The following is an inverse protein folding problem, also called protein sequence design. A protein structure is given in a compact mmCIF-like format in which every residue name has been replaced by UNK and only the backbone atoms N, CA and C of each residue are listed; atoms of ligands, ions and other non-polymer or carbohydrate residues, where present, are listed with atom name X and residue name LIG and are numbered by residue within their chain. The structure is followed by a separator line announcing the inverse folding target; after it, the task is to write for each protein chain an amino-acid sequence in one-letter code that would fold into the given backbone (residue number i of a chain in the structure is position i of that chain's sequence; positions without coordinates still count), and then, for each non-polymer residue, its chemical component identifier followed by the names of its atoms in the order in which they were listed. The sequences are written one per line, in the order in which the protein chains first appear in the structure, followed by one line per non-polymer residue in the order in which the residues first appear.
data_IF_370855471037
#
_entry.id   IF_370855471037
#
_cell.length_a   1.000
_cell.length_b   1.000
_cell.length_c   1.000
_cell.angle_alpha   90.00
_cell.angle_beta   90.00
_cell.angle_gamma   90.00
#
_symmetry.space_group_name_H-M   'P 1'
#
loop_
_entity.id
_entity.type
_entity.pdbx_description
1 polymer ?
#
# COMPACT_ATOMS: atom_id res chain seq x y z
N UNK A 1 36.05 10.03 -37.23
CA UNK A 1 34.65 10.73 -37.52
C UNK A 1 33.56 9.63 -37.18
N UNK A 2 32.51 10.00 -35.88
CA UNK A 2 31.99 9.31 -35.17
C UNK A 2 31.69 10.37 -34.40
N UNK A 3 30.24 10.15 -33.85
CA UNK A 3 29.35 9.14 -33.45
C UNK A 3 27.53 9.21 -33.44
N UNK A 4 26.83 8.26 -33.87
CA UNK A 4 25.48 8.05 -32.91
C UNK A 4 24.19 8.87 -33.46
N UNK A 5 23.19 7.70 -33.79
CA UNK A 5 21.99 7.89 -34.35
C UNK A 5 21.26 7.11 -33.05
N UNK A 6 20.82 8.29 -32.17
CA UNK A 6 19.95 8.72 -31.14
C UNK A 6 18.91 8.19 -32.06
N UNK A 7 18.49 6.92 -30.76
CA UNK A 7 16.64 6.28 -30.89
C UNK A 7 15.74 6.80 -30.36
N UNK A 8 14.35 7.94 -30.64
CA UNK A 8 13.90 8.58 -30.28
C UNK A 8 12.98 7.48 -29.45
N UNK A 9 13.05 7.74 -28.67
CA UNK A 9 11.86 7.22 -27.66
C UNK A 9 10.67 8.20 -27.86
N UNK A 10 9.82 7.32 -28.02
CA UNK A 10 8.53 7.53 -28.32
C UNK A 10 7.16 8.06 -27.06
N UNK A 11 7.49 9.46 -27.21
CA UNK A 11 6.58 9.76 -26.18
C UNK A 11 5.33 9.60 -26.02
N UNK A 12 5.04 8.50 -24.91
CA UNK A 12 3.43 8.21 -24.97
C UNK A 12 2.58 9.51 -24.84
N UNK A 13 1.32 9.41 -25.38
CA UNK A 13 0.93 10.93 -25.17
C UNK A 13 0.16 10.55 -23.98
N UNK A 14 -0.26 12.10 -23.51
CA UNK A 14 -1.09 12.10 -21.89
C UNK A 14 -2.96 11.23 -22.52
N UNK A 15 -3.13 9.95 -21.81
CA UNK A 15 -3.90 9.43 -22.30
C UNK A 15 -5.08 9.84 -21.24
N UNK A 16 -5.80 11.16 -21.74
CA UNK A 16 -6.96 11.41 -21.04
C UNK A 16 -8.16 12.88 -21.87
N UNK A 17 -9.12 11.91 -22.50
CA UNK A 17 -9.97 12.15 -22.66
C UNK A 17 -11.04 12.51 -21.36
N UNK A 18 -11.85 13.62 -21.68
CA UNK A 18 -12.82 14.27 -20.90
C UNK A 18 -13.93 13.35 -20.18
N UNK A 19 -13.79 12.65 -19.06
CA UNK A 19 -15.02 11.94 -18.68
C UNK A 19 -16.29 12.75 -18.38
N UNK A 20 -17.34 12.12 -18.91
CA UNK A 20 -18.89 12.80 -18.16
C UNK A 20 -18.68 12.66 -16.67
N UNK A 21 -19.38 13.85 -15.91
CA UNK A 21 -19.85 13.30 -14.78
C UNK A 21 -20.66 12.71 -14.57
N UNK A 22 -19.78 11.04 -14.07
CA UNK A 22 -21.01 10.24 -13.37
C UNK A 22 -21.10 10.54 -11.68
N UNK A 23 -22.38 10.87 -11.47
CA UNK A 23 -22.72 10.71 -10.22
C UNK A 23 -22.92 9.68 -9.60
N UNK A 24 -21.99 9.10 -8.76
CA UNK A 24 -21.84 8.03 -8.09
C UNK A 24 -22.07 7.78 -6.32
N UNK A 25 -23.22 7.59 -6.22
CA UNK A 25 -23.25 7.42 -4.84
C UNK A 25 -22.42 6.39 -3.91
N UNK A 26 -20.88 6.55 -3.97
CA UNK A 26 -19.85 5.23 -3.60
C UNK A 26 -19.74 5.03 -2.46
N UNK A 27 -21.11 4.62 -1.91
CA UNK A 27 -20.48 3.77 -0.64
C UNK A 27 -20.64 2.22 -1.04
N UNK A 28 -20.72 1.81 -1.75
CA UNK A 28 -20.14 0.17 -2.11
C UNK A 28 -18.66 0.14 -2.39
N UNK A 29 -17.57 -0.83 -1.83
CA UNK A 29 -16.34 -1.20 -2.33
C UNK A 29 -15.79 -1.54 -3.40
N UNK A 30 -17.45 -2.62 -4.31
CA UNK A 30 -16.74 -2.73 -5.85
C UNK A 30 -17.04 -1.97 -6.63
N UNK A 31 -17.33 -0.89 -6.56
CA UNK A 31 -17.65 0.41 -7.70
C UNK A 31 -16.50 0.72 -7.37
N UNK A 32 -16.41 1.35 -6.40
CA UNK A 32 -15.14 2.14 -6.12
C UNK A 32 -13.92 1.57 -6.56
N UNK A 33 -13.78 0.15 -6.67
CA UNK A 33 -12.28 -0.90 -7.01
C UNK A 33 -13.03 -0.66 -8.82
N UNK A 34 -13.92 -0.41 -9.21
CA UNK A 34 -13.87 -0.59 -10.64
C UNK A 34 -13.51 0.53 -11.53
N UNK A 35 -13.65 2.04 -10.07
CA UNK A 35 -13.61 3.13 -10.89
C UNK A 35 -11.91 3.70 -10.79
N UNK A 36 -11.55 3.08 -9.64
CA UNK A 36 -10.26 3.00 -9.51
C UNK A 36 -8.95 2.31 -10.31
N UNK A 37 -9.59 1.05 -10.67
CA UNK A 37 -8.85 0.39 -11.76
C UNK A 37 -8.80 0.91 -13.23
N UNK A 38 -10.39 1.48 -12.96
CA UNK A 38 -10.47 2.46 -14.80
C UNK A 38 -9.67 3.86 -14.74
N UNK A 39 -9.21 4.27 -13.30
CA UNK A 39 -8.06 5.31 -13.47
C UNK A 39 -6.73 4.90 -13.38
N UNK A 40 -6.65 3.28 -13.58
CA UNK A 40 -5.25 3.12 -14.04
C UNK A 40 -4.61 2.92 -12.30
N UNK A 41 -5.65 2.49 -11.48
CA UNK A 41 -4.63 2.01 -9.75
C UNK A 41 -4.98 0.39 -10.11
N UNK A 42 -3.90 -0.07 -9.17
CA UNK A 42 -3.87 -1.22 -9.21
C UNK A 42 -4.61 -1.93 -7.86
N UNK A 43 -5.83 -2.33 -7.77
CA UNK A 43 -6.74 -2.68 -6.32
C UNK A 43 -7.01 -4.13 -6.65
N UNK A 44 -7.01 -4.54 -5.34
CA UNK A 44 -7.48 -5.95 -5.16
C UNK A 44 -7.79 -6.08 -3.31
N UNK A 45 -8.43 -7.18 -3.80
CA UNK A 45 -9.61 -7.67 -2.54
C UNK A 45 -8.87 -7.63 -1.33
N UNK A 46 -8.93 -7.22 -0.28
CA UNK A 46 -8.58 -6.82 1.13
C UNK A 46 -9.49 -7.67 2.08
N UNK A 47 -8.52 -8.59 3.13
CA UNK A 47 -9.52 -9.11 3.96
C UNK A 47 -9.88 -8.07 5.49
N UNK A 48 -11.31 -7.81 5.19
CA UNK A 48 -11.83 -6.71 6.25
C UNK A 48 -11.76 -6.30 7.27
N UNK A 49 -10.92 -4.86 7.62
CA UNK A 49 -10.62 -4.63 8.93
C UNK A 49 -8.90 -5.12 9.12
N UNK A 50 -8.35 -6.15 8.04
CA UNK A 50 -6.73 -6.31 8.50
C UNK A 50 -6.14 -5.71 8.15
N UNK A 51 -5.93 -4.81 6.76
CA UNK A 51 -4.88 -4.82 6.03
C UNK A 51 -4.08 -5.58 5.64
N UNK A 52 -4.62 -6.58 4.76
CA UNK A 52 -4.33 -8.04 4.26
C UNK A 52 -4.95 -7.94 3.21
N UNK A 53 -4.28 -8.37 1.82
CA UNK A 53 -4.55 -8.67 0.54
C UNK A 53 -5.40 -10.33 0.53
N UNK A 54 -6.74 -10.47 0.34
CA UNK A 54 -7.11 -11.92 -0.08
C UNK A 54 -6.03 -12.96 -0.71
N UNK A 55 -5.35 -12.07 -1.89
CA UNK A 55 -5.37 -12.89 -3.02
C UNK A 55 -3.17 -12.54 -2.71
N UNK A 56 -2.52 -13.89 -2.47
CA UNK A 56 -1.08 -14.34 -2.77
C UNK A 56 -1.07 -14.87 -3.75
N UNK A 57 -0.14 -14.85 -4.80
CA UNK A 57 1.46 -13.99 -4.65
C UNK A 57 1.85 -12.81 -5.54
N UNK A 58 2.70 -12.01 -5.14
CA UNK A 58 3.24 -11.03 -6.33
C UNK A 58 2.60 -10.76 -7.53
N UNK A 59 2.25 -11.63 -8.58
CA UNK A 59 1.99 -11.17 -9.50
C UNK A 59 0.86 -9.99 -10.06
N UNK A 60 -0.06 -9.65 -9.01
CA UNK A 60 -1.03 -8.66 -8.47
C UNK A 60 -0.63 -7.06 -8.23
N UNK A 61 0.91 -7.24 -7.85
CA UNK A 61 1.50 -5.85 -7.42
C UNK A 61 2.48 -5.57 -8.23
N UNK A 62 2.23 -6.30 -9.54
CA UNK A 62 3.22 -5.85 -10.93
C UNK A 62 2.01 -5.40 -12.13
N UNK A 63 0.85 -5.63 -12.17
CA UNK A 63 -0.13 -6.12 -13.41
C UNK A 63 -1.35 -5.23 -12.97
N UNK A 64 -2.57 -4.23 -13.60
CA UNK A 64 -3.53 -4.27 -13.00
C UNK A 64 -4.78 -5.27 -13.42
N UNK A 65 -5.29 -5.43 -12.53
CA UNK A 65 -6.62 -6.30 -12.69
C UNK A 65 -7.11 -6.02 -13.78
N UNK A 66 -8.15 -7.03 -14.37
CA UNK A 66 -8.64 -7.07 -15.72
C UNK A 66 -10.00 -6.54 -14.79
N UNK A 67 -11.42 -6.53 -15.21
CA UNK A 67 -12.37 -6.20 -14.71
C UNK A 67 -13.49 -7.15 -14.15
N UNK A 68 -13.01 -8.46 -15.62
CA UNK A 68 -13.26 -9.57 -15.27
C UNK A 68 -13.11 -10.45 -13.97
N UNK A 69 -11.61 -9.75 -13.47
CA UNK A 69 -11.25 -10.42 -12.24
C UNK A 69 -12.01 -10.20 -11.26
N UNK A 70 -11.76 -8.60 -11.04
CA UNK A 70 -12.91 -7.20 -10.29
C UNK A 70 -14.13 -8.65 -9.86
N UNK A 71 -14.60 -8.57 -10.65
CA UNK A 71 -16.32 -9.37 -10.79
C UNK A 71 -16.32 -10.93 -9.74
N UNK A 72 -15.43 -11.57 -10.23
CA UNK A 72 -15.04 -12.96 -9.77
C UNK A 72 -14.46 -12.89 -8.52
N UNK A 73 -13.40 -11.68 -8.00
CA UNK A 73 -13.16 -11.42 -6.34
C UNK A 73 -14.48 -11.36 -5.98
N UNK A 74 -14.52 -9.75 -6.25
CA UNK A 74 -16.31 -9.05 -5.30
C UNK A 74 -17.23 -10.25 -5.17
N UNK A 75 -17.93 -10.85 -6.28
CA UNK A 75 -18.49 -12.06 -6.10
C UNK A 75 -18.27 -13.11 -5.01
N UNK A 76 -16.81 -13.74 -5.01
CA UNK A 76 -16.51 -14.33 -3.68
C UNK A 76 -16.17 -14.46 -2.79
N UNK A 77 -16.00 -12.68 -2.13
CA UNK A 77 -16.04 -11.83 -1.23
C UNK A 77 -17.03 -10.86 -1.04
N UNK A 78 -18.08 -10.58 -1.41
CA UNK A 78 -19.04 -9.47 -1.42
C UNK A 78 -18.62 -8.42 -0.21
N UNK A 79 -18.03 -8.55 0.92
CA UNK A 79 -17.26 -7.16 1.74
C UNK A 79 -16.71 -7.08 2.00
N UNK A 80 -15.72 -7.36 1.09
CA UNK A 80 -14.07 -6.60 0.97
C UNK A 80 -13.98 -5.46 0.80
N UNK A 81 -12.69 -5.44 1.65
CA UNK A 81 -12.01 -4.13 1.56
C UNK A 81 -11.49 -3.41 -0.33
N UNK A 82 -10.92 -2.42 -0.13
CA UNK A 82 -10.38 -2.14 -1.71
C UNK A 82 -8.75 -1.77 -0.82
N UNK A 83 -8.20 -2.92 -1.56
CA UNK A 83 -6.31 -2.33 -0.91
C UNK A 83 -6.05 -1.83 -2.90
N UNK A 84 -5.32 -1.12 -2.27
CA UNK A 84 -4.37 -0.58 -3.69
C UNK A 84 -2.88 -0.39 -3.52
N UNK A 85 -2.56 -1.17 -4.69
CA UNK A 85 -1.07 -1.79 -4.23
C UNK A 85 0.08 0.05 -4.94
N UNK A 86 1.01 0.65 -4.13
CA UNK A 86 1.47 1.32 -4.31
C UNK A 86 3.19 0.97 -5.25
N UNK A 87 3.60 1.99 -5.52
CA UNK A 87 4.96 2.23 -6.98
C UNK A 87 4.12 2.44 -8.65
N UNK A 88 5.08 2.01 -9.43
CA UNK A 88 5.19 2.05 -10.82
C UNK A 88 3.24 1.37 -11.30
N UNK A 89 3.21 0.51 -10.65
CA UNK A 89 1.61 -0.34 -11.21
C UNK A 89 0.62 0.43 -11.20
N UNK A 90 0.32 1.40 -10.08
CA UNK A 90 0.05 2.42 -9.97
C UNK A 90 -0.05 3.92 -10.07
N UNK A 91 1.59 3.69 -10.29
CA UNK A 91 1.85 5.11 -10.15
C UNK A 91 2.06 5.94 -9.33
N UNK A 92 1.66 5.26 -7.77
CA UNK A 92 1.32 6.14 -6.92
C UNK A 92 2.17 6.00 -5.59
N UNK A 93 2.71 6.69 -4.94
CA UNK A 93 3.56 7.29 -3.48
C UNK A 93 2.48 7.68 -2.66
N UNK A 94 2.70 7.26 -1.45
CA UNK A 94 1.89 7.66 -0.14
C UNK A 94 2.85 7.85 0.46
N UNK A 95 2.05 9.47 1.35
CA UNK A 95 2.69 9.97 2.51
C UNK A 95 1.50 9.91 3.37
N UNK A 96 1.71 9.09 5.03
CA UNK A 96 0.73 9.04 5.50
C UNK A 96 1.44 9.85 6.81
N UNK A 97 0.76 10.71 7.56
CA UNK A 97 0.70 11.21 8.89
C UNK A 97 0.09 11.03 9.62
N UNK A 98 0.81 11.08 11.10
CA UNK A 98 0.31 10.68 11.93
C UNK A 98 0.62 11.82 13.58
N UNK A 99 -0.96 12.06 13.87
CA UNK A 99 -0.94 13.17 14.08
C UNK A 99 -0.46 15.03 14.55
N UNK A 100 -0.77 15.45 15.49
CA UNK A 100 -0.01 17.10 15.36
C UNK A 100 1.75 17.18 15.40
N UNK A 101 2.00 16.40 15.80
CA UNK A 101 3.62 16.58 15.21
C UNK A 101 3.86 16.14 13.99
N UNK A 102 3.31 15.15 13.06
CA UNK A 102 3.70 14.92 12.11
C UNK A 102 3.61 15.57 10.92
N UNK A 103 2.12 15.75 11.35
CA UNK A 103 1.59 17.49 9.97
C UNK A 103 2.45 18.83 10.08
N UNK A 104 3.00 19.17 11.50
CA UNK A 104 4.25 20.15 11.99
C UNK A 104 5.10 19.73 11.08
N UNK A 105 5.97 19.07 11.18
CA UNK A 105 7.10 18.13 10.75
C UNK A 105 6.93 18.27 9.41
N UNK A 106 5.69 17.91 8.54
CA UNK A 106 5.03 17.74 7.26
C UNK A 106 5.24 19.06 6.32
N UNK A 107 4.67 19.92 7.11
CA UNK A 107 4.80 21.48 7.01
C UNK A 107 5.76 22.30 6.92
N UNK A 108 6.62 22.05 7.91
CA UNK A 108 7.62 22.54 7.52
C UNK A 108 8.72 22.19 6.61
N UNK A 109 8.46 20.95 6.33
CA UNK A 109 9.66 20.52 5.06
C UNK A 109 8.84 21.35 3.62
N UNK A 110 7.81 21.39 3.43
CA UNK A 110 6.73 21.77 2.47
C UNK A 110 7.11 23.55 2.36
N UNK A 111 7.59 24.16 3.55
CA UNK A 111 8.05 25.69 3.66
C UNK A 111 6.56 26.02 3.93
N UNK A 112 5.71 25.29 4.79
CA UNK A 112 4.56 26.14 5.66
C UNK A 112 3.18 25.73 4.47
N UNK A 113 3.52 25.27 3.26
CA UNK A 113 2.16 25.25 2.69
C UNK A 113 1.96 23.49 1.74
N UNK A 114 0.68 23.08 2.58
CA UNK A 114 0.29 21.65 2.34
C UNK A 114 0.06 21.94 0.98
N UNK A 115 0.31 20.87 -0.17
CA UNK A 115 -0.06 20.87 -1.97
C UNK A 115 -1.32 20.55 -1.91
N UNK A 116 -1.72 20.67 -2.77
CA UNK A 116 -3.44 19.46 -3.20
C UNK A 116 -2.97 18.60 -3.67
N UNK A 117 -3.61 17.65 -3.75
CA UNK A 117 -2.98 15.90 -4.13
C UNK A 117 -4.08 15.25 -3.32
N UNK A 118 -4.38 14.07 -4.07
CA UNK A 118 -5.19 13.35 -3.23
C UNK A 118 -5.63 12.73 -1.79
N UNK A 119 -6.42 12.56 -0.93
CA UNK A 119 -6.07 12.97 0.54
C UNK A 119 -7.23 12.30 1.16
N UNK A 120 -7.26 11.47 1.49
CA UNK A 120 -8.04 10.69 2.80
C UNK A 120 -7.20 10.71 4.32
N UNK A 121 -8.40 10.45 5.18
CA UNK A 121 -8.49 10.08 6.65
C UNK A 121 -9.60 8.84 6.81
N UNK A 122 -9.09 8.95 8.06
CA UNK A 122 -10.22 7.59 8.66
C UNK A 122 -11.47 8.44 9.19
N UNK A 123 -12.69 8.08 9.21
CA UNK A 123 -13.78 9.19 9.86
C UNK A 123 -13.93 8.47 11.19
N UNK A 124 -14.01 9.87 12.01
CA UNK A 124 -13.90 9.83 13.62
C UNK A 124 -12.39 9.65 14.02
N UNK A 125 -11.64 9.93 12.63
CA UNK A 125 -10.16 9.62 13.23
C UNK A 125 -9.70 10.76 14.16
N UNK A 126 -8.28 10.27 14.73
CA UNK A 126 -7.74 11.33 15.60
C UNK A 126 -7.38 12.90 14.52
N UNK A 127 -7.34 14.00 14.82
CA UNK A 127 -7.19 15.32 14.21
C UNK A 127 -5.74 14.85 13.46
N UNK A 128 -5.15 15.33 12.44
CA UNK A 128 -3.94 15.08 12.07
C UNK A 128 -3.99 13.71 11.09
N UNK A 129 -4.51 12.86 11.37
CA UNK A 129 -3.75 11.24 10.91
C UNK A 129 -4.87 11.48 9.30
N UNK A 130 -3.86 11.71 8.36
CA UNK A 130 -4.27 11.36 6.80
C UNK A 130 -2.79 10.88 6.36
N UNK A 131 -3.62 10.37 4.82
CA UNK A 131 -2.72 10.35 3.70
C UNK A 131 -2.60 10.88 2.66
N UNK A 132 -1.69 11.27 2.27
CA UNK A 132 -1.54 12.29 0.69
C UNK A 132 -1.15 10.85 -0.60
N UNK A 133 -1.35 11.15 -1.42
CA UNK A 133 -0.97 10.63 -2.75
C UNK A 133 -0.30 11.35 -4.01
N UNK A 134 0.65 11.10 -4.42
CA UNK A 134 1.46 11.83 -5.23
C UNK A 134 1.71 10.97 -6.40
N UNK A 135 2.28 11.12 -7.21
CA UNK A 135 2.72 10.48 -8.43
C UNK A 135 4.13 9.85 -8.09
N UNK A 136 4.35 7.93 -8.36
CA UNK A 136 5.41 7.62 -8.00
C UNK A 136 6.67 8.41 -8.66
N UNK A 137 7.55 8.74 -7.89
CA UNK A 137 8.86 8.96 -7.84
C UNK A 137 9.62 8.47 -8.73
N UNK A 138 10.69 9.18 -9.95
CA UNK A 138 11.53 8.21 -10.84
C UNK A 138 12.80 7.87 -10.03
N UNK A 139 12.60 7.95 -9.26
CA UNK A 139 13.69 6.55 -8.47
C UNK A 139 13.20 5.35 -7.88
N UNK A 140 14.18 4.87 -7.02
CA UNK A 140 14.10 3.55 -6.81
C UNK A 140 13.51 3.59 -5.13
N UNK A 141 12.15 2.93 -5.12
CA UNK A 141 11.48 3.22 -3.67
C UNK A 141 10.98 1.99 -2.95
N UNK A 142 11.23 1.80 -2.01
CA UNK A 142 10.76 0.25 -1.46
C UNK A 142 9.19 0.41 -0.74
N UNK A 143 9.00 -0.35 0.29
CA UNK A 143 7.63 -0.23 0.77
C UNK A 143 7.61 0.36 1.79
N UNK A 144 8.46 0.60 2.16
CA UNK A 144 8.21 2.31 3.55
C UNK A 144 10.18 2.30 3.06
N UNK A 145 10.04 3.75 2.86
CA UNK A 145 10.87 4.63 2.93
C UNK A 145 11.30 5.23 4.02
N UNK A 146 13.00 5.58 4.56
CA UNK A 146 13.34 5.93 5.81
C UNK A 146 12.90 7.92 5.37
N UNK A 147 12.00 7.94 6.80
CA UNK A 147 11.15 9.67 6.75
C UNK A 147 11.97 10.53 8.20
N UNK A 148 12.16 11.42 7.57
CA UNK A 148 12.90 12.66 8.41
C UNK A 148 11.55 13.14 9.74
N UNK A 149 10.94 12.26 9.79
CA UNK A 149 10.26 12.42 11.10
C UNK A 149 9.34 10.83 11.01
N UNK A 150 9.02 10.39 12.58
CA UNK A 150 8.83 9.15 12.96
C UNK A 150 7.54 9.18 13.30
N UNK A 151 6.51 10.09 12.96
CA UNK A 151 5.17 10.39 12.47
C UNK A 151 5.00 10.48 10.73
N UNK A 152 6.00 10.26 10.31
CA UNK A 152 5.59 10.59 8.66
C UNK A 152 6.10 9.00 8.36
N UNK A 153 5.30 8.51 7.71
CA UNK A 153 5.47 7.11 6.77
C UNK A 153 5.46 7.72 5.23
N UNK A 154 6.48 7.10 4.75
CA UNK A 154 6.72 7.55 3.32
C UNK A 154 6.69 6.15 2.49
N UNK A 155 5.46 5.99 1.41
CA UNK A 155 5.09 4.82 1.14
C UNK A 155 5.36 4.51 -0.58
N UNK A 156 6.29 3.69 -1.07
CA UNK A 156 6.85 3.29 -2.53
C UNK A 156 6.43 2.03 -2.91
N UNK A 157 7.03 1.46 -3.99
CA UNK A 157 6.71 0.06 -4.43
C UNK A 157 6.73 -1.21 -3.37
N UNK A 158 5.88 -2.38 -3.40
CA UNK A 158 5.76 -3.13 -2.85
C UNK A 158 4.98 -2.84 -1.23
N UNK A 159 4.21 -1.28 -1.09
CA UNK A 159 3.26 -1.27 -0.26
C UNK A 159 1.88 -1.11 -1.12
N UNK A 160 1.23 -0.70 -0.03
CA UNK A 160 -0.62 -1.07 -0.25
C UNK A 160 -0.76 0.02 0.80
N UNK A 161 -2.18 0.34 0.52
CA UNK A 161 -3.01 1.49 1.28
C UNK A 161 -4.80 0.75 0.97
N UNK A 162 -5.55 1.12 2.26
CA UNK A 162 -6.67 0.53 2.18
C UNK A 162 -6.80 1.57 2.15
N UNK A 163 -8.37 1.79 0.72
CA UNK A 163 -8.62 3.25 0.22
C UNK A 163 -10.03 3.41 0.48
N UNK A 164 -10.69 4.38 0.90
CA UNK A 164 -12.33 4.78 0.38
C UNK A 164 -12.89 3.94 -0.46
N UNK A 165 -13.87 3.80 0.34
CA UNK A 165 -15.06 3.23 1.07
C UNK A 165 -14.88 2.66 2.12
N UNK A 166 -13.47 1.61 2.36
CA UNK A 166 -12.85 0.46 3.00
C UNK A 166 -12.81 0.86 4.78
N UNK A 167 -12.95 -0.05 5.21
CA UNK A 167 -12.56 -0.16 6.44
C UNK A 167 -11.32 -0.09 7.58
N UNK A 168 -10.92 0.55 8.72
CA UNK A 168 -10.01 0.22 9.72
C UNK A 168 -10.30 -1.10 10.46
N UNK A 169 -9.47 -1.88 10.94
CA UNK A 169 -9.92 -2.53 12.20
C UNK A 169 -10.80 -2.80 13.59
N UNK A 170 -11.24 -1.40 13.50
CA UNK A 170 -12.44 -0.92 14.22
C UNK A 170 -13.47 -0.72 13.63
N UNK A 171 -13.87 -0.50 12.05
CA UNK A 171 -14.43 -0.68 11.39
C UNK A 171 -14.95 0.94 10.81
N UNK A 172 -14.19 1.96 11.49
CA UNK A 172 -14.30 3.13 11.24
C UNK A 172 -13.83 2.90 9.22
N UNK A 173 -14.94 4.07 8.23
CA UNK A 173 -14.63 4.13 6.92
C UNK A 173 -13.49 5.10 6.73
N UNK A 174 -12.86 4.59 6.19
CA UNK A 174 -11.78 5.88 5.13
C UNK A 174 -12.77 6.73 4.38
N UNK A 175 -12.44 7.65 4.60
CA UNK A 175 -12.94 9.08 3.62
C UNK A 175 -11.67 10.29 2.67
N UNK A 176 -12.40 10.25 1.50
CA UNK A 176 -11.57 11.46 1.13
C UNK A 176 -11.97 12.39 1.47
N UNK A 177 -10.97 13.44 1.48
CA UNK A 177 -11.35 14.71 1.83
C UNK A 177 -11.81 15.38 0.38
N UNK A 178 -12.79 16.19 1.13
CA UNK A 178 -13.79 17.10 -0.14
C UNK A 178 -13.24 17.44 -1.22
N UNK A 179 -13.66 16.51 -2.53
CA UNK A 179 -13.61 17.12 -3.78
C UNK A 179 -11.45 16.69 -3.98
N UNK A 180 -10.74 15.71 -3.08
CA UNK A 180 -9.56 15.31 -2.66
C UNK A 180 -9.73 13.89 -3.53
N UNK A 181 -10.26 12.85 -4.18
CA UNK A 181 -10.57 11.94 -4.41
C UNK A 181 -9.47 11.54 -5.32
N UNK A 182 -9.18 10.28 -5.57
CA UNK A 182 -8.54 9.88 -6.65
C UNK A 182 -9.25 9.65 -8.44
N UNK A 183 -10.28 10.27 -7.82
CA UNK A 183 -11.28 10.30 -9.12
C UNK A 183 -11.82 12.05 -9.41
N UNK A 184 -11.19 12.66 -8.41
CA UNK A 184 -11.78 13.84 -8.96
C UNK A 184 -10.60 14.85 -9.27
N UNK A 185 -9.41 14.01 -8.42
CA UNK A 185 -7.60 14.98 -8.94
C UNK A 185 -6.63 14.27 -9.30
N UNK A 186 -6.24 14.39 -10.09
CA UNK A 186 -4.69 13.58 -10.33
C UNK A 186 -3.45 13.97 -9.65
N UNK A 187 -3.21 12.55 -9.20
CA UNK A 187 -2.35 13.21 -8.06
C UNK A 187 -0.69 13.59 -8.55
N UNK A 188 -0.61 14.97 -7.78
CA UNK A 188 0.47 15.43 -8.44
C UNK A 188 1.64 15.23 -8.30
N UNK A 189 2.77 15.29 -8.47
CA UNK A 189 4.48 15.15 -8.56
C UNK A 189 4.92 15.20 -6.97
N UNK A 190 5.41 14.56 -6.60
CA UNK A 190 5.94 14.49 -5.45
C UNK A 190 6.60 15.84 -5.25
N UNK A 191 6.95 16.45 -4.21
CA UNK A 191 7.44 17.79 -4.01
C UNK A 191 8.91 17.57 -3.33
N UNK A 192 9.59 18.30 -4.36
CA UNK A 192 10.93 18.54 -3.85
C UNK A 192 11.72 18.25 -2.87
N UNK A 193 10.85 19.30 -1.97
CA UNK A 193 11.48 19.38 -0.51
C UNK A 193 11.36 17.86 -0.01
N UNK A 194 9.93 17.07 -0.15
CA UNK A 194 10.16 15.79 0.54
C UNK A 194 11.11 14.67 -0.27
N UNK A 195 11.28 15.07 -1.14
CA UNK A 195 12.40 14.41 -2.09
C UNK A 195 13.86 14.45 -1.37
N UNK A 196 13.95 15.94 -1.39
CA UNK A 196 15.43 15.92 -0.65
C UNK A 196 15.37 15.36 0.90
N UNK A 197 14.47 15.32 1.68
CA UNK A 197 14.29 15.20 2.88
C UNK A 197 14.35 13.17 2.67
N UNK A 198 14.10 12.79 2.07
CA UNK A 198 14.03 11.92 2.09
C UNK A 198 15.18 10.78 1.42
N UNK A 199 16.24 11.83 0.57
CA UNK A 199 17.22 11.57 0.16
C UNK A 199 18.43 11.89 1.61
N UNK A 200 18.06 12.73 2.22
CA UNK A 200 19.18 13.00 2.99
C UNK A 200 19.37 12.17 4.69
N UNK A 201 18.13 11.34 4.57
CA UNK A 201 17.65 10.53 5.48
C UNK A 201 18.24 9.02 5.20
N UNK A 202 17.97 8.88 3.84
CA UNK A 202 18.94 7.74 3.18
C UNK A 202 20.39 7.67 3.14
N UNK A 203 21.35 8.46 3.52
CA UNK A 203 22.53 9.03 3.45
C UNK A 203 23.26 9.22 4.72
N UNK A 204 22.18 9.17 5.67
CA UNK A 204 22.71 9.06 7.00
C UNK A 204 22.91 7.74 7.91
N UNK A 205 24.22 7.26 8.46
CA UNK A 205 24.67 6.41 8.48
C UNK A 205 24.06 6.46 10.37
N UNK A 206 23.26 5.12 10.74
CA UNK A 206 22.68 5.35 12.37
C UNK A 206 21.44 6.04 12.41
N UNK A 207 20.22 6.22 11.85
CA UNK A 207 19.14 6.34 12.25
C UNK A 207 18.46 4.83 13.00
N UNK A 208 18.10 5.12 14.11
CA UNK A 208 17.16 3.97 14.46
C UNK A 208 16.36 3.31 13.82
N UNK A 209 15.87 2.14 14.06
CA UNK A 209 14.80 1.49 13.11
C UNK A 209 13.71 2.22 13.81
N UNK A 210 13.26 2.66 13.14
CA UNK A 210 11.88 3.40 13.20
C UNK A 210 10.59 2.28 13.47
N UNK A 211 10.22 2.12 14.39
CA UNK A 211 8.94 0.76 14.76
C UNK A 211 8.26 1.13 13.59
N UNK A 212 8.65 -0.15 13.04
CA UNK A 212 7.94 -0.50 11.39
C UNK A 212 6.41 -0.32 12.62
N UNK A 213 5.65 0.84 12.01
CA UNK A 213 4.27 1.13 12.26
C UNK A 213 3.36 0.01 11.99
N UNK A 214 3.40 -1.36 12.50
CA UNK A 214 2.07 -1.67 12.18
C UNK A 214 1.45 -1.18 13.07
N UNK A 215 0.16 -0.25 12.09
CA UNK A 215 -1.06 -0.08 12.12
C UNK A 215 -1.30 -0.97 14.17
N UNK A 216 -1.38 -0.29 15.10
CA UNK A 216 -1.53 -1.13 16.18
C UNK A 216 -1.70 -2.82 16.08
N UNK A 217 -0.73 -3.17 16.72
CA UNK A 217 -1.08 -4.81 16.62
C UNK A 217 -2.13 -5.15 17.27
N UNK A 218 -2.83 -5.96 16.48
CA UNK A 218 -4.29 -6.59 16.93
C UNK A 218 -3.91 -7.33 18.10
N UNK A 219 -4.34 -7.20 18.81
CA UNK A 219 -4.57 -7.41 20.61
C UNK A 219 -4.98 -9.35 20.30
N UNK A 220 -5.38 -9.40 19.36
CA UNK A 220 -5.25 -10.87 19.29
C UNK A 220 -3.58 -12.08 19.09
N UNK A 221 -3.40 -10.41 18.20
CA UNK A 221 -2.05 -11.47 17.49
C UNK A 221 -0.93 -11.26 18.77
N UNK A 222 -1.18 -10.38 20.12
CA UNK A 222 -0.38 -10.18 20.95
C UNK A 222 -0.42 -10.93 21.53
N UNK A 223 -2.06 -11.78 22.00
CA UNK A 223 -2.37 -12.64 23.13
C UNK A 223 -1.56 -13.96 22.68
N UNK A 224 -1.81 -14.03 21.73
CA UNK A 224 -1.53 -15.80 20.78
C UNK A 224 0.10 -15.86 20.35
N UNK A 225 0.78 -14.63 20.78
CA UNK A 225 2.52 -14.48 19.83
C UNK A 225 3.08 -16.14 20.24
N UNK A 226 2.90 -16.51 21.48
CA UNK A 226 3.48 -17.63 21.83
C UNK A 226 3.24 -18.79 20.69
N UNK A 227 1.88 -18.86 20.58
CA UNK A 227 1.54 -20.29 19.71
C UNK A 227 1.44 -20.04 18.10
N UNK A 228 1.84 -18.70 17.57
CA UNK A 228 2.39 -18.50 16.33
C UNK A 228 3.93 -18.54 16.66
N UNK A 229 4.66 -18.19 17.46
CA UNK A 229 6.35 -18.65 17.35
C UNK A 229 5.89 -20.44 17.33
N UNK A 230 5.51 -20.88 18.23
CA UNK A 230 5.60 -22.52 18.28
C UNK A 230 4.95 -22.90 16.33
N UNK A 231 4.00 -22.48 15.96
CA UNK A 231 3.91 -22.77 14.45
C UNK A 231 4.66 -22.50 13.38
N UNK A 232 5.10 -21.26 13.80
CA UNK A 232 6.10 -20.68 12.93
C UNK A 232 7.63 -22.07 13.05
N UNK A 233 7.64 -22.39 13.99
CA UNK A 233 9.24 -23.26 14.35
C UNK A 233 8.74 -24.72 13.98
N UNK A 234 7.16 -25.35 13.81
CA UNK A 234 6.66 -26.86 13.81
C UNK A 234 6.95 -26.59 12.17
N UNK A 235 6.63 -25.36 11.39
CA UNK A 235 6.14 -25.54 9.93
C UNK A 235 8.11 -25.33 9.10
N UNK A 236 8.82 -24.46 9.98
CA UNK A 236 9.91 -24.48 9.51
C UNK A 236 11.04 -25.66 9.71
N UNK A 237 10.83 -26.46 10.41
CA UNK A 237 10.91 -27.73 11.07
C UNK A 237 11.02 -29.19 9.78
N UNK A 238 9.35 -28.83 9.50
CA UNK A 238 8.65 -29.70 8.41
C UNK A 238 9.68 -29.31 6.80
N UNK A 239 9.90 -27.82 6.94
CA UNK A 239 10.72 -26.88 5.57
C UNK A 239 11.93 -27.91 5.58
N UNK A 240 12.82 -27.78 6.45
CA UNK A 240 13.99 -28.41 6.66
C UNK A 240 14.09 -29.75 6.45
N UNK A 241 13.05 -30.73 6.94
CA UNK A 241 13.65 -32.07 6.83
C UNK A 241 13.01 -32.53 5.16
N UNK A 242 12.51 -31.48 4.36
CA UNK A 242 11.94 -32.35 3.08
C UNK A 242 12.98 -31.44 2.91
N UNK A 243 14.14 -30.46 2.87
CA UNK A 243 14.89 -29.97 2.18
C UNK A 243 16.05 -30.90 2.53
N UNK A 244 16.41 -31.68 3.92
CA UNK A 244 16.95 -32.78 3.88
C UNK A 244 17.03 -33.86 2.88
N UNK A 245 15.55 -34.29 2.74
CA UNK A 245 15.37 -35.60 1.82
C UNK A 245 15.49 -35.38 0.24
N UNK A 246 15.49 -34.14 0.40
CA UNK A 246 15.67 -33.70 -1.07
C UNK A 246 17.55 -33.66 -1.30
N UNK A 247 18.20 -32.69 -0.49
CA UNK A 247 19.38 -32.94 -0.45
C UNK A 247 19.74 -34.18 -1.40
N UNK A 248 20.79 -33.86 -2.49
CA UNK A 248 21.82 -34.94 -3.44
C UNK A 248 20.77 -35.30 -4.49
N UNK A 249 19.33 -34.54 -4.30
CA UNK A 249 18.26 -35.38 -5.49
C UNK A 249 18.49 -33.98 -6.60
N UNK A 250 18.27 -33.14 -5.77
CA UNK A 250 18.33 -31.99 -6.43
C UNK A 250 18.78 -30.43 -5.51
N UNK A 251 20.12 -29.55 -6.00
CA UNK A 251 20.23 -28.30 -4.98
C UNK A 251 19.35 -27.00 -4.87
N UNK A 252 18.63 -27.98 -3.67
CA UNK A 252 18.17 -26.94 -2.96
C UNK A 252 19.01 -26.68 -1.14
N UNK A 253 19.16 -25.10 -1.19
CA UNK A 253 19.68 -24.83 -0.17
C UNK A 253 19.11 -24.05 1.17
N UNK A 254 17.57 -24.29 0.96
CA UNK A 254 16.61 -23.85 1.90
C UNK A 254 15.31 -23.46 1.44
N UNK A 255 14.38 -23.32 2.69
CA UNK A 255 13.00 -23.08 1.63
C UNK A 255 13.05 -22.13 3.59
N UNK A 256 12.23 -20.82 3.12
CA UNK A 256 11.94 -19.84 4.19
C UNK A 256 10.46 -19.72 4.32
N UNK A 257 10.09 -19.83 4.99
CA UNK A 257 8.23 -19.67 5.57
C UNK A 257 8.83 -17.90 5.84
N UNK A 258 8.15 -17.69 5.17
CA UNK A 258 8.18 -15.62 5.25
C UNK A 258 6.53 -15.45 5.98
N UNK A 259 5.53 -16.16 5.80
CA UNK A 259 4.36 -15.66 6.36
C UNK A 259 3.48 -17.34 6.87
N UNK A 260 2.60 -17.11 7.98
CA UNK A 260 1.82 -18.24 8.46
C UNK A 260 0.60 -17.74 8.41
N UNK A 261 -0.74 -18.01 7.68
CA UNK A 261 -1.85 -17.57 7.81
C UNK A 261 -3.03 -18.38 8.36
N UNK A 262 -3.25 -18.34 9.78
CA UNK A 262 -3.98 -19.26 10.27
C UNK A 262 -5.34 -18.36 10.26
N UNK A 263 -6.25 -19.28 9.76
CA UNK A 263 -7.92 -18.77 9.77
C UNK A 263 -9.04 -19.40 10.76
N UNK A 264 -8.91 -18.73 11.82
CA UNK A 264 -10.11 -19.34 12.66
C UNK A 264 -11.37 -18.94 12.87
N UNK A 265 -12.54 -20.13 12.08
CA UNK A 265 -13.83 -20.41 12.49
C UNK A 265 -14.23 -19.46 13.67
N UNK A 266 -15.05 -18.99 14.10
CA UNK A 266 -15.79 -18.75 15.07
C UNK A 266 -16.63 -20.02 15.63
N UNK A 267 -16.57 -20.95 16.67
CA UNK A 267 -16.51 -21.99 17.49
C UNK A 267 -18.05 -21.67 17.35
N UNK A 268 -19.25 -21.86 16.79
CA UNK A 268 -20.38 -22.28 16.75
C UNK A 268 -20.88 -22.76 18.27
N UNK A 269 -22.12 -21.78 18.53
CA UNK A 269 -22.93 -22.32 19.84
C UNK A 269 -24.06 -22.74 19.05
#
# INVERSE_FOLDING_TARGET
MLPASRGAVKDRAPRFAPRKPIVINSDDAFDAALDYRDQGFCVIPGIPGRKQPRLYPHRLWTELPTSEELIEWWNRWPKTDVLCALGLVSNLFGVQVFGVDGHQALLDVLGGKMPVAPQFTLADGPPHYFTMLFRHPKLKTQSLMPSWHEKINLLGRNAYLILPPSRDWKGRRFRWARRRSLLDLDPPQLPGPILDAMEQCAGSPGMPKQPTGKLTSNPLQDEYRPLFQELRSACQQVCDDFVRRMAGKVPLTGIKVSEITVEMEPSGK
#
